data_IF_456605593155
#
_entry.id   IF_456605593155
#
_cell.length_a   1.000
_cell.length_b   1.000
_cell.length_c   1.000
_cell.angle_alpha   90.00
_cell.angle_beta   90.00
_cell.angle_gamma   90.00
#
_symmetry.space_group_name_H-M   'P 1'
#
loop_
_entity.id
_entity.type
_entity.pdbx_description
1 polymer ?
#
# COMPACT_ATOMS: atom_id res chain seq x y z
N UNK A 1 -8.65 21.24 4.69
CA UNK A 1 -8.05 20.20 3.34
C UNK A 1 -6.49 20.46 4.27
N UNK A 2 -5.89 20.32 4.83
CA UNK A 2 -4.67 20.98 5.29
C UNK A 2 -3.97 20.18 6.34
N UNK A 3 -4.18 19.35 6.64
CA UNK A 3 -3.59 18.09 7.68
C UNK A 3 -2.74 17.61 7.50
N UNK A 4 -2.79 17.09 5.70
CA UNK A 4 -1.80 16.37 5.70
C UNK A 4 -1.35 16.66 4.68
N UNK A 5 0.77 16.49 5.02
CA UNK A 5 1.51 16.78 4.06
C UNK A 5 2.31 15.51 3.91
N UNK A 6 3.26 15.74 2.67
CA UNK A 6 4.05 14.20 2.52
C UNK A 6 4.50 14.31 3.58
N UNK A 7 4.82 12.70 3.86
CA UNK A 7 5.47 12.01 4.99
C UNK A 7 6.77 11.82 4.93
N UNK A 8 7.06 11.60 3.72
CA UNK A 8 8.94 11.69 3.35
C UNK A 8 9.15 11.27 1.84
N UNK A 9 10.63 12.22 1.10
CA UNK A 9 10.49 12.13 0.38
C UNK A 9 11.66 10.88 0.39
N UNK A 10 11.20 9.71 -0.22
CA UNK A 10 12.44 8.93 -0.33
C UNK A 10 12.66 7.84 -1.99
N UNK A 11 13.80 7.69 -1.63
CA UNK A 11 14.24 6.51 -2.90
C UNK A 11 13.50 5.00 -2.79
N UNK A 12 12.74 4.18 -3.15
CA UNK A 12 12.22 3.03 -2.82
C UNK A 12 12.58 2.39 -4.37
N UNK A 13 12.37 1.27 -3.92
CA UNK A 13 13.31 0.24 -4.88
C UNK A 13 12.07 -1.24 -4.84
N UNK A 14 11.73 -1.09 -6.02
CA UNK A 14 11.39 -2.25 -6.66
C UNK A 14 11.24 -3.58 -6.40
N UNK A 15 11.02 -4.94 -6.22
CA UNK A 15 11.55 -6.22 -5.86
C UNK A 15 12.31 -6.31 -7.23
N UNK A 16 13.69 -6.95 -7.07
CA UNK A 16 15.05 -7.68 -7.79
C UNK A 16 15.86 -6.27 -7.92
N UNK A 17 15.59 -5.40 -7.60
CA UNK A 17 16.59 -4.33 -7.26
C UNK A 17 16.50 -3.65 -8.81
N UNK A 18 16.09 -4.18 -9.96
CA UNK A 18 16.15 -2.94 -11.52
C UNK A 18 15.67 -1.44 -11.73
N UNK A 19 14.63 -1.40 -10.42
CA UNK A 19 14.09 0.14 -10.43
C UNK A 19 13.95 0.29 -9.32
N UNK A 20 14.37 1.87 -9.09
CA UNK A 20 14.02 2.77 -8.43
C UNK A 20 13.60 3.79 -8.50
N UNK A 21 12.57 4.92 -7.74
CA UNK A 21 12.38 5.89 -7.67
C UNK A 21 12.18 6.68 -6.94
N UNK A 22 12.65 7.89 -6.65
CA UNK A 22 12.08 9.22 -5.72
C UNK A 22 10.84 9.44 -5.77
N UNK A 23 10.07 9.19 -4.66
CA UNK A 23 8.79 9.18 -4.61
C UNK A 23 8.18 10.33 -3.47
N UNK A 24 7.30 10.94 -3.63
CA UNK A 24 6.70 11.89 -2.46
C UNK A 24 5.72 10.54 -1.43
N UNK A 25 6.29 10.13 0.21
CA UNK A 25 5.45 8.64 0.19
C UNK A 25 4.25 9.54 1.45
N UNK A 26 3.48 8.51 0.97
CA UNK A 26 2.36 8.83 2.17
C UNK A 26 2.11 7.91 2.48
N UNK A 27 1.80 7.47 4.27
CA UNK A 27 1.09 6.85 5.05
C UNK A 27 -0.38 6.63 5.57
N UNK A 28 -1.56 6.66 4.80
CA UNK A 28 -2.95 7.25 5.19
C UNK A 28 -3.32 6.14 6.24
N UNK A 29 -3.68 6.71 7.07
CA UNK A 29 -4.39 5.83 8.37
C UNK A 29 -5.84 5.43 8.53
N UNK A 30 -6.79 5.99 7.41
CA UNK A 30 -7.59 5.87 7.68
C UNK A 30 -7.72 6.38 6.08
N UNK A 31 -9.73 5.87 5.80
CA UNK A 31 -10.15 6.36 4.26
C UNK A 31 -10.34 7.86 4.20
N UNK A 32 -10.10 8.29 5.12
CA UNK A 32 -10.21 10.06 5.15
C UNK A 32 -8.89 10.61 4.70
N UNK A 33 -7.75 10.11 5.22
CA UNK A 33 -6.19 10.26 4.51
C UNK A 33 -6.36 9.90 2.95
N UNK A 34 -6.72 8.50 2.30
CA UNK A 34 -6.65 8.23 1.29
C UNK A 34 -7.41 9.13 0.16
N UNK A 35 -8.18 9.81 0.66
CA UNK A 35 -9.24 11.51 0.06
C UNK A 35 -8.75 12.36 0.12
N UNK A 36 -7.92 12.71 0.76
CA UNK A 36 -7.29 13.89 1.15
C UNK A 36 -6.43 14.11 -0.14
N UNK A 37 -5.17 12.78 0.21
CA UNK A 37 -3.86 12.28 -0.88
C UNK A 37 -4.64 12.29 -2.40
N UNK A 38 -5.83 12.10 -2.30
CA UNK A 38 -6.51 11.78 -4.22
C UNK A 38 -6.84 13.24 -4.07
N UNK A 39 -7.59 14.35 -3.28
CA UNK A 39 -7.83 15.69 -3.99
C UNK A 39 -6.55 16.37 -3.43
N UNK A 40 -5.34 16.18 -2.90
CA UNK A 40 -3.83 17.04 -3.24
C UNK A 40 -3.72 16.73 -4.74
N UNK A 41 -3.62 15.19 -4.84
CA UNK A 41 -2.90 15.17 -6.50
C UNK A 41 -3.88 15.59 -7.34
N UNK A 42 -4.69 15.89 -7.62
CA UNK A 42 -6.17 16.56 -8.31
C UNK A 42 -5.32 17.97 -8.42
N UNK A 43 -5.68 18.48 -7.51
CA UNK A 43 -5.19 20.03 -7.17
C UNK A 43 -3.69 20.28 -7.62
N UNK A 44 -2.85 19.22 -7.85
CA UNK A 44 -1.26 19.16 -8.02
C UNK A 44 -1.27 18.98 -9.50
N UNK A 45 -2.23 18.25 -10.11
CA UNK A 45 -2.17 18.02 -11.33
C UNK A 45 -1.09 16.58 -11.37
N UNK A 46 -0.65 15.59 -10.65
CA UNK A 46 0.02 14.71 -10.30
C UNK A 46 -0.52 13.28 -9.92
N UNK A 47 0.37 12.66 -10.21
CA UNK A 47 -0.34 10.76 -10.07
C UNK A 47 -0.80 10.54 -8.84
N UNK A 48 -1.14 9.62 -8.33
CA UNK A 48 -1.42 8.26 -7.21
C UNK A 48 -0.55 7.06 -7.25
N UNK A 49 0.29 6.60 -7.06
CA UNK A 49 0.62 4.82 -6.98
C UNK A 49 0.50 4.48 -5.65
N UNK A 50 0.47 3.04 -5.89
CA UNK A 50 0.38 2.33 -4.51
C UNK A 50 1.26 1.57 -4.28
N UNK A 51 2.08 1.23 -3.41
CA UNK A 51 2.97 0.32 -2.99
C UNK A 51 2.23 -0.59 -1.64
N UNK A 52 2.52 -1.99 -1.80
CA UNK A 52 2.72 -2.89 -0.80
C UNK A 52 3.67 -3.47 0.10
N UNK A 53 4.48 -4.86 -0.12
CA UNK A 53 5.32 -4.89 0.25
C UNK A 53 6.63 -4.85 -1.20
N UNK A 54 6.50 -4.11 -1.48
CA UNK A 54 7.25 -3.58 -2.42
C UNK A 54 7.39 -5.03 -3.89
N UNK A 55 7.01 -5.92 -3.69
CA UNK A 55 7.14 -7.39 -4.21
C UNK A 55 7.05 -7.48 -5.80
N UNK A 56 5.97 -6.18 -6.04
CA UNK A 56 5.86 -6.27 -7.61
C UNK A 56 6.80 -6.36 -8.64
N UNK A 57 7.48 -6.86 -9.90
CA UNK A 57 8.22 -6.78 -10.61
C UNK A 57 8.07 -5.17 -11.66
N UNK A 58 9.53 -5.33 -12.04
CA UNK A 58 9.45 -3.71 -12.96
C UNK A 58 9.41 -2.43 -11.45
N UNK A 59 8.56 -1.89 -12.26
CA UNK A 59 8.31 -0.54 -11.47
C UNK A 59 6.80 -0.20 -10.85
N UNK A 60 6.14 -1.18 -10.65
CA UNK A 60 4.87 -0.83 -10.60
C UNK A 60 4.32 -1.01 -9.28
N UNK A 61 5.62 -1.04 -8.48
CA UNK A 61 5.50 -0.29 -6.69
C UNK A 61 5.94 0.73 -6.62
N UNK A 62 6.17 1.66 -7.78
CA UNK A 62 7.28 3.31 -7.78
C UNK A 62 6.26 4.08 -8.45
N UNK A 63 6.55 5.33 -8.50
CA UNK A 63 5.80 6.52 -8.80
C UNK A 63 6.76 7.74 -8.84
N UNK A 64 7.54 8.04 -9.70
CA UNK A 64 8.85 8.58 -9.82
C UNK A 64 8.56 10.26 -9.49
N UNK A 65 9.02 10.73 -8.61
CA UNK A 65 8.35 12.51 -8.49
C UNK A 65 6.89 13.00 -8.23
N UNK A 66 6.28 11.40 -8.33
CA UNK A 66 5.13 11.67 -7.95
C UNK A 66 4.38 11.16 -6.46
N UNK A 67 3.43 11.10 -6.45
CA UNK A 67 2.47 10.59 -4.64
C UNK A 67 2.84 8.57 -4.73
N UNK A 68 3.16 8.38 -4.07
CA UNK A 68 3.43 7.07 -4.06
C UNK A 68 2.66 6.69 -2.13
N UNK A 69 1.38 6.48 -2.42
CA UNK A 69 0.88 5.60 -1.31
C UNK A 69 1.40 4.26 -0.82
N UNK A 70 2.16 4.15 0.30
CA UNK A 70 2.24 3.16 0.91
C UNK A 70 1.01 2.67 1.84
N UNK A 71 0.97 1.29 1.80
CA UNK A 71 -0.08 0.92 2.47
C UNK A 71 -0.16 -0.45 2.92
N UNK A 72 1.68 -0.25 3.55
CA UNK A 72 1.85 -1.34 4.84
C UNK A 72 1.45 -1.03 6.22
N UNK A 73 1.18 -0.45 6.22
CA UNK A 73 0.03 -0.29 7.57
C UNK A 73 -1.11 -0.68 7.17
N UNK A 74 -1.77 -1.20 6.58
CA UNK A 74 -2.93 -1.35 6.35
C UNK A 74 -2.77 -2.80 6.41
N UNK A 75 -2.80 -3.86 7.73
CA UNK A 75 -2.38 -5.10 7.45
C UNK A 75 -3.01 -5.75 8.34
N UNK A 76 -4.68 -5.46 8.19
CA UNK A 76 -5.40 -6.26 9.34
C UNK A 76 -6.31 -7.29 8.59
N UNK A 77 -6.87 -8.69 9.55
CA UNK A 77 -7.43 -9.48 8.73
C UNK A 77 -8.72 -9.13 9.66
N UNK A 78 -9.70 -8.51 8.31
CA UNK A 78 -10.83 -8.13 9.10
C UNK A 78 -11.84 -9.36 9.34
N UNK A 79 -12.51 -10.63 8.63
CA UNK A 79 -12.66 -11.93 8.90
C UNK A 79 -11.98 -12.99 8.35
N UNK A 80 -12.58 -14.35 9.15
CA UNK A 80 -11.88 -15.51 8.21
C UNK A 80 -13.16 -16.33 8.55
N UNK A 81 -13.32 -17.25 7.54
CA UNK A 81 -14.28 -18.38 7.13
C UNK A 81 -13.97 -19.66 6.92
N UNK A 82 -13.57 -20.29 7.77
CA UNK A 82 -12.83 -21.70 7.28
C UNK A 82 -14.08 -22.57 6.75
N UNK A 83 -15.30 -22.74 6.72
CA UNK A 83 -15.71 -23.29 6.05
C UNK A 83 -16.23 -23.30 4.87
N UNK A 84 -15.70 -21.52 4.32
CA UNK A 84 -16.03 -21.48 2.92
C UNK A 84 -14.71 -20.97 2.00
N UNK A 85 -13.52 -20.97 3.30
CA UNK A 85 -12.46 -20.74 2.88
C UNK A 85 -12.52 -18.95 2.02
N UNK A 86 -13.25 -18.22 2.72
CA UNK A 86 -13.35 -17.13 2.31
C UNK A 86 -12.29 -15.57 3.32
N UNK A 87 -11.27 -15.18 3.40
CA UNK A 87 -10.77 -14.24 4.37
C UNK A 87 -10.78 -12.45 3.56
N UNK A 88 -11.29 -12.28 4.44
CA UNK A 88 -11.27 -10.79 4.53
C UNK A 88 -9.92 -9.47 4.65
N UNK A 89 -9.79 -9.20 4.27
CA UNK A 89 -8.01 -8.24 4.64
C UNK A 89 -7.97 -7.04 4.16
N UNK A 90 -7.41 -5.71 4.74
CA UNK A 90 -6.99 -4.82 4.12
C UNK A 90 -5.65 -5.05 3.78
N UNK A 91 -5.61 -4.48 2.48
CA UNK A 91 -4.99 -4.07 0.91
C UNK A 91 -3.31 -4.60 1.57
N UNK A 92 -3.10 -4.04 2.15
CA UNK A 92 -1.82 -4.16 2.88
C UNK A 92 -1.33 -5.37 3.81
N UNK A 93 -2.15 -6.49 3.85
CA UNK A 93 -1.89 -7.63 4.42
C UNK A 93 -1.17 -8.82 3.31
N UNK A 94 -0.03 -9.24 3.64
CA UNK A 94 0.78 -9.92 3.39
C UNK A 94 0.50 -11.49 2.96
N UNK A 95 0.74 -12.00 1.74
CA UNK A 95 0.52 -13.79 1.92
C UNK A 95 1.00 -14.52 3.12
N UNK A 96 1.92 -14.01 3.19
CA UNK A 96 2.75 -14.59 4.91
C UNK A 96 1.77 -14.60 5.91
N UNK A 97 1.05 -13.18 6.33
CA UNK A 97 0.44 -13.03 7.27
C UNK A 97 -1.09 -13.67 6.70
N UNK A 98 -1.71 -13.85 5.90
CA UNK A 98 -2.32 -15.03 5.55
C UNK A 98 -2.05 -16.58 5.40
N UNK A 99 -0.96 -16.71 5.28
CA UNK A 99 -0.77 -18.23 5.69
C UNK A 99 -0.68 -18.62 6.61
N UNK A 100 -0.46 -17.78 7.83
CA UNK A 100 -0.36 -17.82 9.55
C UNK A 100 -1.61 -18.05 9.72
N UNK A 101 -2.09 -16.65 9.29
CA UNK A 101 -3.60 -17.03 9.69
C UNK A 101 -4.58 -18.50 9.43
N UNK A 102 -4.88 -19.09 8.63
CA UNK A 102 -5.16 -20.31 7.60
C UNK A 102 -4.74 -21.40 7.74
N UNK A 103 -3.09 -21.48 7.91
CA UNK A 103 -2.67 -23.29 7.69
C UNK A 103 -3.00 -23.80 9.07
N UNK A 104 -3.50 -23.24 10.31
CA UNK A 104 -4.17 -24.08 11.46
C UNK A 104 -5.60 -24.58 11.29
N UNK A 105 -6.11 -24.21 10.29
CA UNK A 105 -7.70 -24.39 9.83
C UNK A 105 -7.30 -25.39 9.02
N UNK A 106 -6.50 -26.19 7.94
CA UNK A 106 -6.23 -26.77 7.11
C UNK A 106 -6.10 -26.49 6.02
N UNK A 107 -6.05 -24.88 5.71
CA UNK A 107 -6.00 -24.43 4.19
C UNK A 107 -4.78 -23.92 4.19
#
# INVERSE_FOLDING_TARGET
MGKLSYQSIRREMAWGMASEACCYVYYPEDENDLLEIFELAKARGITVGFRGAGQSYGDASLNGEQILVDLSGWNRILDWDPENGLITVQSGVTIAQLWRRVVSSGW
#
